data_IF_790924656103
#
_entry.id   IF_790924656103
#
_cell.length_a   1.000
_cell.length_b   1.000
_cell.length_c   1.000
_cell.angle_alpha   90.00
_cell.angle_beta   90.00
_cell.angle_gamma   90.00
#
_symmetry.space_group_name_H-M   'P 1'
#
loop_
_entity.id
_entity.type
_entity.pdbx_description
1 polymer ?
#
# COMPACT_ATOMS: atom_id res chain seq x y z
N UNK A 1 1.83 22.59 20.04
CA UNK A 1 2.19 22.18 18.23
C UNK A 1 3.05 20.63 18.01
N UNK A 2 3.03 19.50 19.06
CA UNK A 2 3.46 18.27 18.96
C UNK A 2 2.16 17.36 18.45
N UNK A 3 1.18 17.93 18.60
CA UNK A 3 0.05 16.68 18.44
C UNK A 3 0.15 16.79 16.40
N UNK A 4 -0.30 18.27 16.13
CA UNK A 4 0.00 18.59 14.21
C UNK A 4 0.56 17.94 14.01
N UNK A 5 1.72 17.74 14.26
CA UNK A 5 2.95 17.02 13.53
C UNK A 5 2.52 15.11 13.43
N UNK A 6 1.65 15.12 14.57
CA UNK A 6 1.59 13.37 14.33
C UNK A 6 0.51 12.79 13.12
N UNK A 7 -0.49 14.04 13.31
CA UNK A 7 -1.66 14.01 11.73
C UNK A 7 -1.49 13.90 10.83
N UNK A 8 -0.32 14.60 10.44
CA UNK A 8 0.03 14.85 9.03
C UNK A 8 1.34 14.26 8.61
N UNK A 9 1.50 13.47 9.53
CA UNK A 9 2.60 12.58 8.78
C UNK A 9 2.24 11.48 7.91
N UNK A 10 1.13 11.27 7.00
CA UNK A 10 0.59 10.52 5.85
C UNK A 10 0.26 12.04 4.71
N UNK A 11 0.63 13.06 4.94
CA UNK A 11 -0.16 13.68 3.81
C UNK A 11 1.21 13.78 2.66
N UNK A 12 2.15 13.64 2.70
CA UNK A 12 3.57 13.29 1.85
C UNK A 12 3.32 12.66 0.77
N UNK A 13 3.46 11.90 -0.35
CA UNK A 13 2.69 10.99 -1.40
C UNK A 13 3.98 9.72 -1.27
N UNK A 14 4.97 10.43 -1.13
CA UNK A 14 6.79 10.04 -0.74
C UNK A 14 6.57 9.42 0.74
N UNK A 15 6.12 9.68 1.72
CA UNK A 15 6.01 8.87 3.31
C UNK A 15 5.10 8.41 3.03
N UNK A 16 3.94 8.27 2.40
CA UNK A 16 3.22 7.26 2.10
C UNK A 16 4.18 5.78 1.71
N UNK A 17 4.46 5.92 0.48
CA UNK A 17 5.00 5.01 -0.13
C UNK A 17 5.71 4.31 0.85
N UNK A 18 6.53 5.19 1.45
CA UNK A 18 7.96 4.42 2.18
C UNK A 18 7.50 3.34 3.16
N UNK A 19 6.39 3.69 4.06
CA UNK A 19 5.26 3.17 4.88
C UNK A 19 4.75 1.93 4.44
N UNK A 20 4.36 2.04 2.81
CA UNK A 20 3.43 0.70 2.21
C UNK A 20 4.84 -0.32 1.83
N UNK A 21 6.01 0.52 1.45
CA UNK A 21 6.60 -0.18 1.16
C UNK A 21 7.35 -0.90 2.69
N UNK A 22 7.94 -0.35 3.49
CA UNK A 22 8.20 -1.00 4.66
C UNK A 22 7.49 -1.95 5.16
N UNK A 23 5.50 -1.68 5.00
CA UNK A 23 5.25 -3.17 5.52
C UNK A 23 5.98 -4.06 4.50
N UNK A 24 5.27 -4.09 3.13
CA UNK A 24 5.40 -5.31 2.10
C UNK A 24 6.84 -5.50 2.39
N UNK A 25 8.12 -5.06 2.38
CA UNK A 25 9.02 -5.23 3.00
C UNK A 25 9.14 -6.76 3.78
N UNK A 26 8.32 -6.30 5.30
CA UNK A 26 8.09 -7.20 6.08
C UNK A 26 7.64 -8.19 6.23
N UNK A 27 6.52 -7.92 5.49
CA UNK A 27 5.74 -9.22 5.29
C UNK A 27 6.32 -10.32 4.44
N UNK A 28 7.03 -10.08 3.21
CA UNK A 28 7.71 -10.56 2.48
C UNK A 28 8.98 -11.77 2.98
N UNK A 29 9.66 -10.47 4.04
CA UNK A 29 10.53 -11.35 4.59
C UNK A 29 9.91 -12.63 5.79
N UNK A 30 8.89 -12.18 6.30
CA UNK A 30 8.06 -13.00 6.99
C UNK A 30 7.59 -14.84 6.53
N UNK A 31 7.31 -14.34 5.16
CA UNK A 31 7.11 -14.97 4.08
C UNK A 31 8.26 -16.02 3.58
N UNK A 32 9.01 -15.58 3.02
CA UNK A 32 10.34 -15.99 3.08
C UNK A 32 11.09 -17.28 4.35
N UNK A 33 10.93 -16.42 5.38
CA UNK A 33 11.43 -17.21 6.52
C UNK A 33 10.58 -18.17 6.82
N UNK A 34 9.10 -18.06 6.97
CA UNK A 34 8.47 -19.52 6.82
C UNK A 34 8.98 -20.18 5.99
N UNK A 35 8.79 -19.69 4.86
CA UNK A 35 9.36 -20.84 3.25
C UNK A 35 10.69 -22.10 3.76
N UNK A 36 11.48 -20.69 4.49
CA UNK A 36 13.14 -21.34 4.77
C UNK A 36 12.48 -22.68 5.85
N UNK A 37 11.51 -22.08 6.80
CA UNK A 37 11.47 -22.80 8.04
C UNK A 37 10.55 -24.38 7.88
N UNK A 38 9.74 -23.80 6.80
CA UNK A 38 9.15 -25.31 5.94
C UNK A 38 10.05 -26.27 5.50
N UNK A 39 11.10 -25.85 4.13
CA UNK A 39 11.77 -26.22 3.44
C UNK A 39 12.72 -27.43 4.54
N UNK A 40 13.38 -26.50 5.40
CA UNK A 40 14.64 -27.56 6.41
C UNK A 40 13.58 -28.08 7.09
N UNK A 41 12.89 -28.11 7.41
CA UNK A 41 11.72 -28.91 8.56
C UNK A 41 11.37 -30.60 7.85
N UNK A 42 10.85 -29.80 6.42
CA UNK A 42 10.82 -31.21 5.50
C UNK A 42 12.30 -31.94 4.83
N UNK A 43 12.99 -31.30 5.03
CA UNK A 43 14.39 -31.63 5.13
C UNK A 43 14.82 -32.43 5.96
N UNK A 44 14.85 -32.02 7.62
CA UNK A 44 15.10 -32.67 8.48
C UNK A 44 14.05 -34.16 8.81
N UNK A 45 13.03 -34.09 8.20
CA UNK A 45 11.77 -35.22 8.41
C UNK A 45 12.43 -36.60 7.03
N UNK A 46 13.15 -36.15 6.17
CA UNK A 46 14.02 -36.91 5.22
C UNK A 46 12.52 -36.77 3.77
N UNK A 47 11.64 -35.98 3.74
CA UNK A 47 10.41 -35.91 2.64
C UNK A 47 11.38 -34.86 1.65
N UNK A 48 12.23 -34.78 1.67
CA UNK A 48 13.46 -33.70 0.57
C UNK A 48 14.37 -33.92 0.16
N UNK A 49 14.81 -33.72 -1.05
CA UNK A 49 16.44 -34.23 -0.66
C UNK A 49 17.13 -32.30 -0.82
N UNK A 50 18.69 -32.89 -0.15
CA UNK A 50 19.06 -31.53 -0.26
C UNK A 50 19.64 -30.46 -1.32
N UNK A 51 20.06 -31.18 -2.26
CA UNK A 51 19.99 -30.09 -3.66
C UNK A 51 18.36 -29.41 -3.83
N UNK A 52 17.77 -30.37 -3.56
CA UNK A 52 15.91 -28.83 -3.88
C UNK A 52 15.88 -27.98 -2.72
N UNK A 53 15.83 -28.68 -1.44
CA UNK A 53 15.98 -27.68 -0.63
C UNK A 53 17.04 -26.67 -0.39
N UNK A 54 18.69 -26.48 -0.51
CA UNK A 54 19.25 -26.34 -1.07
C UNK A 54 18.84 -24.75 -1.98
N UNK A 55 18.72 -25.88 -2.93
CA UNK A 55 18.17 -24.59 -4.48
C UNK A 55 16.99 -23.12 -4.41
N UNK A 56 16.41 -23.84 -3.60
CA UNK A 56 14.96 -23.11 -3.53
C UNK A 56 15.28 -22.46 -2.10
N UNK A 57 16.02 -22.95 -1.07
CA UNK A 57 16.27 -21.74 0.12
C UNK A 57 17.23 -20.71 -0.42
N UNK A 58 18.30 -20.51 -2.05
CA UNK A 58 18.90 -19.91 -2.43
C UNK A 58 17.95 -19.00 -3.10
N UNK A 59 17.10 -19.43 -3.65
CA UNK A 59 16.23 -18.19 -4.56
C UNK A 59 15.56 -17.44 -3.38
N UNK A 60 14.81 -17.88 -2.06
CA UNK A 60 14.13 -17.05 -1.41
C UNK A 60 15.09 -16.15 -0.19
N UNK A 61 16.45 -16.40 -0.35
CA UNK A 61 17.69 -15.51 0.41
C UNK A 61 17.96 -14.50 -0.78
N UNK A 62 18.01 -14.66 -1.68
CA UNK A 62 18.69 -13.72 -3.32
C UNK A 62 17.49 -12.95 -3.18
N UNK A 63 16.41 -13.50 -3.34
CA UNK A 63 15.30 -12.99 -3.71
C UNK A 63 14.81 -11.83 -2.18
N UNK A 64 14.67 -12.31 -1.12
CA UNK A 64 14.63 -11.47 0.12
C UNK A 64 15.80 -10.63 0.13
N UNK A 65 16.98 -10.80 -0.43
CA UNK A 65 17.91 -10.15 0.29
C UNK A 65 17.99 -8.36 -1.36
N UNK A 66 17.58 -8.65 -2.67
CA UNK A 66 17.01 -7.99 -3.28
C UNK A 66 16.07 -6.69 -2.89
N UNK A 67 14.88 -7.46 -2.32
CA UNK A 67 14.16 -7.03 -2.06
C UNK A 67 14.14 -5.91 -0.69
N UNK A 68 15.38 -6.15 -0.13
CA UNK A 68 15.95 -5.37 1.60
C UNK A 68 16.79 -4.64 0.59
N UNK A 69 17.83 -4.69 0.17
CA UNK A 69 18.36 -3.71 -0.85
C UNK A 69 18.07 -2.88 -1.40
N UNK A 70 16.79 -2.97 -2.52
CA UNK A 70 15.97 -2.41 -2.90
C UNK A 70 15.61 -1.15 -1.94
N UNK A 71 14.60 -1.29 -0.99
CA UNK A 71 14.33 -0.66 -0.09
C UNK A 71 15.08 0.15 0.53
N UNK A 72 16.35 -0.25 1.24
CA UNK A 72 17.37 0.36 1.89
C UNK A 72 17.93 1.71 0.62
N UNK A 73 17.94 1.12 -0.64
CA UNK A 73 18.52 2.57 -1.50
C UNK A 73 17.67 2.88 -1.68
N UNK A 74 15.89 2.68 -2.18
CA UNK A 74 14.72 4.16 -3.14
C UNK A 74 13.52 3.31 -1.81
N UNK A 75 13.65 3.60 -1.12
CA UNK A 75 12.35 3.33 0.14
C UNK A 75 11.42 4.18 -0.48
N UNK A 76 11.36 4.68 -1.06
CA UNK A 76 10.09 5.22 -2.12
C UNK A 76 9.72 4.96 -3.57
N UNK A 77 10.71 3.70 -3.49
CA UNK A 77 10.36 3.75 -5.29
C UNK A 77 9.33 2.42 -5.26
N UNK A 78 8.57 2.86 -5.95
CA UNK A 78 6.90 2.35 -6.84
C UNK A 78 7.95 0.62 -7.30
N UNK A 79 8.68 0.74 -7.97
CA UNK A 79 9.42 -0.95 -8.80
C UNK A 79 9.65 -1.96 -7.55
N UNK A 80 9.37 -1.29 -6.20
CA UNK A 80 10.21 -2.03 -5.09
C UNK A 80 8.57 -3.31 -4.85
N UNK A 81 7.09 -2.91 -5.45
CA UNK A 81 6.60 -4.10 -5.39
C UNK A 81 6.86 -5.13 -6.37
N UNK A 82 6.91 -4.57 -7.68
CA UNK A 82 7.02 -5.40 -9.00
C UNK A 82 8.22 -6.70 -8.19
N UNK A 83 9.09 -6.12 -7.69
CA UNK A 83 10.64 -7.27 -7.65
C UNK A 83 10.09 -7.95 -6.25
N UNK A 84 8.90 -7.47 -5.42
CA UNK A 84 8.33 -8.60 -4.55
C UNK A 84 7.91 -9.31 -5.21
N UNK A 85 6.40 -9.58 -6.43
CA UNK A 85 5.86 -10.04 -6.91
C UNK A 85 6.78 -10.83 -8.00
N UNK A 86 7.92 -10.62 -8.49
CA UNK A 86 9.06 -11.79 -9.10
C UNK A 86 9.13 -12.64 -8.26
N UNK A 87 10.29 -12.52 -7.04
CA UNK A 87 10.18 -13.24 -5.65
C UNK A 87 9.56 -14.01 -5.35
N UNK A 88 8.35 -13.62 -5.06
CA UNK A 88 6.90 -14.04 -4.91
C UNK A 88 6.64 -15.28 -5.80
N UNK A 89 6.72 -15.28 -7.40
CA UNK A 89 6.82 -15.96 -7.90
C UNK A 89 7.77 -17.47 -8.32
N UNK A 90 9.05 -16.87 -8.24
CA UNK A 90 9.65 -18.04 -8.21
C UNK A 90 9.16 -19.10 -7.03
N UNK A 91 9.28 -18.46 -5.65
CA UNK A 91 9.50 -19.09 -4.80
C UNK A 91 8.50 -20.38 -4.85
N UNK A 92 6.97 -19.38 -5.07
CA UNK A 92 5.97 -20.26 -5.17
C UNK A 92 6.07 -21.15 -5.95
N UNK A 93 6.62 -20.79 -6.85
CA UNK A 93 6.54 -21.94 -8.39
C UNK A 93 7.25 -23.45 -7.90
N UNK A 94 8.25 -23.19 -7.39
CA UNK A 94 9.22 -24.01 -6.67
C UNK A 94 8.04 -24.77 -5.93
N UNK A 95 8.30 -23.94 -5.03
CA UNK A 95 6.76 -24.43 -3.77
C UNK A 95 6.24 -25.70 -4.10
N UNK A 96 4.97 -24.75 -4.78
CA UNK A 96 4.07 -25.55 -5.16
C UNK A 96 3.81 -26.73 -6.59
N UNK A 97 5.43 -26.24 -6.73
CA UNK A 97 5.01 -27.51 -7.63
C UNK A 97 5.56 -28.93 -7.11
N UNK A 98 6.71 -28.73 -6.03
CA UNK A 98 7.31 -29.81 -5.14
C UNK A 98 6.15 -30.07 -4.06
N UNK A 99 5.34 -29.23 -3.83
CA UNK A 99 4.42 -29.91 -2.76
C UNK A 99 3.29 -30.03 -3.29
N UNK A 100 2.12 -31.04 -2.70
CA UNK A 100 0.79 -30.92 -3.13
C UNK A 100 -0.03 -30.44 -2.16
N UNK A 101 0.13 -29.95 -0.65
CA UNK A 101 -0.38 -29.72 0.08
C UNK A 101 -1.05 -27.85 0.06
N UNK A 102 -2.39 -28.06 -0.10
CA UNK A 102 -3.46 -26.86 -0.02
C UNK A 102 -2.79 -25.38 0.59
N UNK A 103 -2.31 -25.93 2.10
CA UNK A 103 -1.97 -24.61 2.75
C UNK A 103 -0.61 -24.21 1.77
N UNK A 104 0.31 -25.00 0.92
CA UNK A 104 1.24 -23.78 0.36
C UNK A 104 0.70 -22.97 -0.41
N UNK A 105 -0.12 -23.52 -1.10
CA UNK A 105 -1.07 -22.45 -2.41
C UNK A 105 -1.25 -21.53 -1.60
N UNK A 106 -2.17 -21.41 -0.42
CA UNK A 106 -2.57 -19.93 0.42
C UNK A 106 -1.47 -19.48 0.86
N UNK A 107 -0.32 -19.71 1.01
CA UNK A 107 0.52 -19.19 2.05
C UNK A 107 1.31 -18.40 1.34
N UNK A 108 1.21 -18.39 -0.14
CA UNK A 108 1.26 -17.13 -1.45
C UNK A 108 0.36 -15.91 -1.13
N UNK A 109 -0.66 -16.09 -1.18
CA UNK A 109 -1.78 -15.02 -0.92
C UNK A 109 -1.69 -14.41 0.60
N UNK A 110 -0.55 -14.66 1.33
CA UNK A 110 -0.58 -13.63 1.98
C UNK A 110 0.16 -11.94 1.99
N UNK A 111 1.17 -12.47 1.84
CA UNK A 111 2.10 -10.95 0.70
C UNK A 111 1.61 -10.74 -0.12
N UNK A 112 0.02 -11.16 -1.32
CA UNK A 112 -0.17 -10.64 -2.08
C UNK A 112 -1.78 -10.13 -1.45
N UNK A 113 -2.06 -10.12 -0.04
CA UNK A 113 -3.15 -9.19 0.32
C UNK A 113 -2.78 -8.02 0.44
N UNK A 114 -1.41 -7.92 1.48
CA UNK A 114 -0.81 -6.51 1.42
C UNK A 114 -1.08 -5.49 -0.21
N UNK A 115 -0.97 -6.28 -1.19
CA UNK A 115 -1.41 -5.10 -2.16
C UNK A 115 -2.30 -4.05 -2.59
N UNK A 116 -3.42 -4.31 -1.15
CA UNK A 116 -4.49 -3.68 -0.86
C UNK A 116 -4.58 -2.33 -0.68
N UNK A 117 -2.94 -2.35 0.15
CA UNK A 117 -2.16 -0.73 0.59
C UNK A 117 -1.96 0.05 -0.20
N UNK A 118 -1.70 -0.39 -1.49
CA UNK A 118 -1.12 0.00 -2.35
C UNK A 118 -2.04 1.13 -3.25
N UNK A 119 -3.57 0.63 -3.47
CA UNK A 119 -4.27 1.28 -4.03
C UNK A 119 -4.32 1.23 -5.36
N UNK A 120 -3.74 0.43 -5.85
CA UNK A 120 -3.31 0.07 -7.07
C UNK A 120 -3.73 -1.35 -8.10
N UNK A 121 -5.06 -0.78 -8.68
CA UNK A 121 -5.64 -1.82 -9.49
C UNK A 121 -5.23 -2.79 -10.51
N UNK A 122 -3.90 -1.89 -11.21
CA UNK A 122 -2.63 -2.37 -11.96
C UNK A 122 -1.95 -3.88 -11.55
N UNK A 123 -1.32 -3.28 -10.39
CA UNK A 123 -0.58 -3.80 -9.77
C UNK A 123 -1.54 -5.21 -8.81
N UNK A 124 -2.63 -5.14 -8.45
CA UNK A 124 -3.58 -6.18 -8.22
C UNK A 124 -3.62 -6.71 -8.81
N UNK A 125 -4.44 -6.69 -10.27
CA UNK A 125 -4.23 -7.18 -11.22
C UNK A 125 -3.59 -8.10 -11.57
N UNK A 126 -2.51 -7.95 -12.37
CA UNK A 126 -0.78 -7.99 -12.37
C UNK A 126 -0.58 -9.51 -11.22
N UNK A 127 -0.44 -9.06 -10.02
CA UNK A 127 -0.41 -10.02 -9.37
C UNK A 127 -0.64 -11.16 -8.84
N UNK A 128 -2.50 -10.80 -8.84
CA UNK A 128 -3.84 -11.95 -8.81
C UNK A 128 -3.59 -12.88 -10.19
N UNK A 129 -3.46 -12.65 -10.98
CA UNK A 129 -3.88 -13.23 -12.26
C UNK A 129 -2.40 -13.98 -12.66
N UNK A 130 -1.46 -13.29 -12.39
CA UNK A 130 -0.37 -13.91 -12.40
C UNK A 130 -0.03 -15.22 -11.56
N UNK A 131 -0.34 -14.92 -9.90
CA UNK A 131 -0.66 -16.31 -9.21
C UNK A 131 -1.00 -17.00 -9.95
N UNK A 132 -2.69 -17.00 -10.19
CA UNK A 132 -3.67 -17.43 -10.57
C UNK A 132 -2.78 -18.06 -11.32
N UNK A 133 -2.69 -17.94 -12.68
CA UNK A 133 -2.26 -19.04 -13.72
C UNK A 133 -0.73 -19.33 -13.33
N UNK A 134 0.59 -19.37 -12.49
CA UNK A 134 1.48 -20.04 -12.02
C UNK A 134 0.71 -21.37 -11.02
N UNK A 135 -0.74 -21.00 -10.48
CA UNK A 135 -0.87 -21.97 -9.76
C UNK A 135 -1.72 -23.11 -10.46
N UNK A 136 -2.38 -22.34 -11.40
CA UNK A 136 -3.07 -23.43 -12.64
C UNK A 136 -1.98 -24.17 -13.09
N UNK A 137 -0.84 -23.44 -13.62
CA UNK A 137 0.19 -24.18 -14.01
C UNK A 137 0.73 -25.29 -13.47
N UNK A 138 1.25 -25.12 -11.97
CA UNK A 138 1.62 -26.42 -11.35
C UNK A 138 0.62 -27.33 -10.74
N UNK A 139 -0.72 -27.03 -10.83
CA UNK A 139 -1.68 -28.11 -10.58
C UNK A 139 -2.10 -29.13 -12.13
N UNK A 140 -1.64 -28.23 -13.67
CA UNK A 140 -1.95 -28.86 -14.38
C UNK A 140 -0.72 -29.72 -14.23
N UNK A 141 0.75 -29.47 -14.21
CA UNK A 141 2.03 -30.35 -13.69
C UNK A 141 1.33 -31.46 -13.17
N UNK A 142 0.94 -31.25 -11.89
CA UNK A 142 0.60 -32.21 -10.43
C UNK A 142 0.08 -33.09 -11.19
N UNK A 143 -1.05 -33.29 -11.88
CA UNK A 143 -2.25 -33.90 -12.13
C UNK A 143 -1.53 -34.97 -13.36
N UNK A 144 -0.46 -34.23 -14.15
CA UNK A 144 0.22 -35.29 -15.74
C UNK A 144 1.45 -35.94 -15.09
N UNK A 145 1.78 -36.11 -14.12
CA UNK A 145 2.92 -36.54 -13.28
C UNK A 145 2.79 -37.25 -12.34
N UNK A 146 1.69 -37.46 -11.56
CA UNK A 146 0.72 -38.14 -10.35
C UNK A 146 -0.93 -38.65 -10.95
N UNK A 147 -1.36 -39.36 -11.99
CA UNK A 147 -2.78 -39.39 -11.92
C UNK A 147 -3.08 -40.06 -10.95
N UNK A 148 -3.03 -39.46 -9.26
CA UNK A 148 -3.99 -39.71 -8.07
C UNK A 148 -5.26 -40.37 -8.89
N UNK A 149 -5.69 -40.71 -7.62
CA UNK A 149 -7.35 -40.81 -8.34
C UNK A 149 -8.08 -40.27 -8.22
N UNK A 150 -9.53 -40.02 -8.67
CA UNK A 150 -10.27 -38.87 -8.91
C UNK A 150 -10.57 -37.79 -8.02
N UNK A 151 -10.31 -38.29 -6.87
CA UNK A 151 -10.24 -37.42 -5.11
C UNK A 151 -9.02 -36.57 -5.29
N UNK A 152 -7.99 -36.86 -5.33
CA UNK A 152 -6.82 -36.37 -5.56
C UNK A 152 -6.78 -35.27 -6.12
N UNK A 153 -7.36 -35.37 -7.69
CA UNK A 153 -7.35 -34.71 -8.88
C UNK A 153 -8.67 -33.38 -8.13
N UNK A 154 -9.67 -33.85 -7.79
CA UNK A 154 -10.72 -33.26 -7.60
C UNK A 154 -10.42 -32.15 -6.00
N UNK A 155 -9.73 -32.57 -5.21
CA UNK A 155 -9.07 -31.53 -4.55
C UNK A 155 -8.29 -30.54 -4.82
N UNK A 156 -7.40 -30.79 -5.55
CA UNK A 156 -6.74 -30.11 -6.54
C UNK A 156 -7.14 -28.74 -6.89
N UNK A 157 -8.70 -28.97 -8.00
CA UNK A 157 -9.15 -28.47 -8.60
C UNK A 157 -10.19 -27.62 -7.78
N UNK A 158 -10.60 -27.79 -6.67
CA UNK A 158 -11.42 -27.05 -5.63
C UNK A 158 -10.10 -26.09 -4.95
N UNK A 159 -8.78 -26.33 -4.61
CA UNK A 159 -7.97 -25.57 -4.49
C UNK A 159 -7.65 -24.42 -5.38
N UNK A 160 -7.69 -24.53 -6.64
CA UNK A 160 -7.41 -23.34 -7.60
C UNK A 160 -8.75 -22.74 -7.81
N UNK A 161 -10.15 -23.39 -7.54
CA UNK A 161 -11.07 -22.16 -7.56
C UNK A 161 -11.26 -21.82 -6.35
N UNK A 162 -10.88 -21.76 -5.16
CA UNK A 162 -10.69 -21.38 -3.89
C UNK A 162 -9.93 -20.24 -4.49
N UNK A 163 -8.68 -20.33 -4.31
CA UNK A 163 -7.69 -19.29 -4.85
C UNK A 163 -8.03 -18.32 -5.94
N UNK A 164 -8.97 -18.81 -6.55
CA UNK A 164 -9.67 -17.96 -7.78
C UNK A 164 -10.40 -16.56 -7.20
N UNK A 165 -11.41 -17.22 -6.13
CA UNK A 165 -12.32 -16.31 -5.83
C UNK A 165 -11.64 -15.79 -4.74
N UNK A 166 -10.63 -15.80 -3.81
CA UNK A 166 -9.36 -15.09 -3.05
C UNK A 166 -9.14 -13.81 -3.69
N UNK A 167 -8.43 -14.62 -4.68
CA UNK A 167 -7.81 -13.62 -6.03
C UNK A 167 -8.42 -12.32 -6.33
N UNK A 168 -9.95 -12.91 -6.69
CA UNK A 168 -10.59 -12.15 -7.26
C UNK A 168 -11.24 -11.36 -6.36
N UNK A 169 -11.01 -11.70 -4.92
CA UNK A 169 -11.69 -10.60 -3.91
C UNK A 169 -11.00 -9.53 -3.59
N UNK A 170 -9.46 -9.85 -4.03
CA UNK A 170 -8.65 -8.83 -3.22
C UNK A 170 -8.46 -8.13 -4.46
N UNK A 171 -8.77 -8.66 -5.95
CA UNK A 171 -8.83 -7.36 -7.07
C UNK A 171 -9.96 -6.12 -6.43
N UNK A 172 -11.17 -6.97 -6.35
CA UNK A 172 -12.20 -6.04 -6.27
C UNK A 172 -12.11 -5.04 -5.06
N UNK A 173 -11.49 -5.52 -4.06
CA UNK A 173 -11.79 -4.75 -2.96
C UNK A 173 -10.82 -3.90 -3.07
N UNK A 174 -9.47 -4.13 -3.95
CA UNK A 174 -8.25 -2.87 -4.22
C UNK A 174 -9.17 -2.00 -4.91
N UNK A 175 -10.44 -2.41 -6.09
CA UNK A 175 -10.36 -1.40 -7.12
C UNK A 175 -11.62 -0.67 -6.49
N UNK A 176 -12.39 -0.91 -4.87
CA UNK A 176 -13.09 -0.48 -4.25
C UNK A 176 -12.72 0.20 -3.53
N UNK A 177 -11.28 0.22 -3.00
CA UNK A 177 -10.88 1.09 -2.05
C UNK A 177 -10.24 1.98 -2.57
N UNK A 178 -9.89 1.91 -4.03
CA UNK A 178 -8.95 3.28 -4.77
C UNK A 178 -10.76 4.24 -5.54
N UNK A 179 -11.35 3.85 -5.40
CA UNK A 179 -12.76 4.62 -5.81
C UNK A 179 -12.98 5.50 -4.37
N UNK A 180 -12.65 4.64 -3.14
CA UNK A 180 -12.82 5.57 -2.05
C UNK A 180 -12.16 6.29 -1.75
N UNK A 181 -10.66 6.08 -1.98
CA UNK A 181 -9.37 6.63 -1.91
C UNK A 181 -9.49 8.03 -2.64
N UNK A 182 -9.57 7.97 -4.36
CA UNK A 182 -9.92 9.15 -4.94
C UNK A 182 -11.40 9.78 -4.03
N UNK A 183 -12.33 9.38 -4.39
CA UNK A 183 -13.47 10.33 -3.36
C UNK A 183 -13.71 11.31 -2.57
N UNK A 184 -12.58 10.60 -1.27
CA UNK A 184 -12.27 10.99 -0.28
C UNK A 184 -11.11 11.91 -0.18
N UNK A 185 -10.51 11.91 -1.40
CA UNK A 185 -9.70 13.30 -1.53
C UNK A 185 -9.75 14.31 -2.58
N UNK A 186 -10.76 13.73 -3.31
CA UNK A 186 -11.63 15.02 -3.96
C UNK A 186 -12.60 15.68 -3.05
N UNK A 187 -13.50 15.18 -2.30
CA UNK A 187 -13.93 15.88 -1.01
C UNK A 187 -12.92 16.80 0.37
N UNK A 188 -11.88 16.38 0.36
CA UNK A 188 -10.88 16.98 0.98
C UNK A 188 -10.63 18.22 0.49
N UNK A 189 -10.23 18.42 -1.23
CA UNK A 189 -9.57 19.33 -1.84
C UNK A 189 -10.87 20.36 -1.98
N UNK A 190 -12.07 19.81 -1.92
CA UNK A 190 -13.27 20.73 -2.27
C UNK A 190 -13.51 21.58 -0.83
N UNK A 191 -13.23 21.20 0.11
CA UNK A 191 -13.19 21.36 1.42
C UNK A 191 -12.15 22.83 1.72
N UNK A 192 -10.71 22.25 1.50
CA UNK A 192 -9.53 23.05 1.27
C UNK A 192 -9.50 24.23 0.71
N UNK A 193 -10.43 23.94 -0.73
CA UNK A 193 -10.81 25.45 -1.40
C UNK A 193 -11.97 25.93 -1.26
N UNK A 194 -13.14 25.68 -0.27
CA UNK A 194 -14.17 26.48 0.58
C UNK A 194 -13.32 27.26 1.86
N UNK A 195 -12.44 26.26 2.33
CA UNK A 195 -11.59 27.45 3.33
C UNK A 195 -10.54 28.17 2.99
N UNK A 196 -10.53 28.31 1.50
CA UNK A 196 -9.80 29.15 1.05
C UNK A 196 -10.08 30.73 0.76
N UNK A 197 -11.50 30.12 -0.03
CA UNK A 197 -12.10 31.46 0.02
C UNK A 197 -12.39 31.98 0.87
N UNK A 198 -13.09 31.34 2.02
CA UNK A 198 -13.44 31.96 3.36
C UNK A 198 -12.43 32.61 3.69
N UNK A 199 -11.11 32.40 3.95
CA UNK A 199 -9.65 32.81 4.49
C UNK A 199 -10.06 34.36 3.60
N UNK A 200 -9.70 34.14 2.30
CA UNK A 200 -9.72 35.61 1.49
C UNK A 200 -10.97 36.75 1.33
N UNK A 201 -12.00 35.69 1.81
CA UNK A 201 -13.06 36.88 2.32
C UNK A 201 -12.72 37.56 3.70
N UNK A 202 -12.33 36.60 4.69
CA UNK A 202 -12.04 37.30 6.17
C UNK A 202 -10.76 38.29 5.87
N UNK A 203 -10.33 38.14 5.13
CA UNK A 203 -9.01 39.04 4.91
C UNK A 203 -9.24 40.50 4.41
N UNK A 204 -10.08 40.31 2.89
CA UNK A 204 -10.97 41.11 2.56
C UNK A 204 -11.72 42.66 3.55
N UNK A 205 -12.26 41.85 4.42
CA UNK A 205 -13.41 42.33 5.38
C UNK A 205 -12.15 43.18 6.51
N UNK A 206 -11.44 42.34 6.48
CA UNK A 206 -10.02 42.63 7.84
C UNK A 206 -9.47 44.01 7.07
N UNK A 207 -9.47 44.17 5.76
CA UNK A 207 -9.15 45.03 5.21
C UNK A 207 -9.70 46.43 4.77
N UNK A 208 -10.97 46.40 4.58
CA UNK A 208 -11.93 47.27 5.03
C UNK A 208 -12.53 47.83 6.13
N UNK A 209 -12.39 47.09 6.93
CA UNK A 209 -12.75 47.46 8.42
C UNK A 209 -11.21 48.56 8.74
N UNK A 210 -10.14 48.05 8.04
CA UNK A 210 -8.83 48.86 8.70
C UNK A 210 -9.42 50.08 7.66
N UNK A 211 -9.17 50.17 7.07
CA UNK A 211 -9.65 51.58 6.52
C UNK A 211 -10.60 52.28 6.63
N UNK A 212 -11.85 51.90 7.68
CA UNK A 212 -12.60 52.58 7.95
C UNK A 212 -12.31 53.30 9.37
N UNK A 213 -11.36 52.32 9.96
CA UNK A 213 -10.81 52.90 11.48
C UNK A 213 -9.58 53.80 11.18
N UNK A 214 -9.25 53.86 10.24
CA UNK A 214 -8.39 55.02 9.67
C UNK A 214 -8.90 56.05 9.62
N UNK A 215 -9.86 55.98 8.56
CA UNK A 215 -10.70 57.27 8.16
C UNK A 215 -11.62 58.00 9.45
N UNK A 216 -12.39 56.91 10.10
CA UNK A 216 -12.72 57.04 11.75
C UNK A 216 -11.88 58.03 12.50
N UNK A 217 -10.35 57.80 12.39
CA UNK A 217 -9.18 58.68 12.95
C UNK A 217 -8.91 59.79 12.90
N UNK A 218 -8.68 59.83 11.35
CA UNK A 218 -8.64 61.18 10.93
C UNK A 218 -9.52 61.75 10.93
N UNK A 219 -10.99 61.44 10.91
CA UNK A 219 -12.55 62.75 11.38
C UNK A 219 -12.45 62.75 13.07
N UNK A 220 -11.83 61.95 13.81
CA UNK A 220 -11.30 62.22 15.07
C UNK A 220 -10.48 63.52 15.57
N UNK A 221 -9.58 63.23 15.00
CA UNK A 221 -8.14 64.23 14.68
C UNK A 221 -8.51 65.68 14.22
N UNK A 222 -9.69 65.82 13.60
CA UNK A 222 -9.93 67.36 12.32
C UNK A 222 -10.94 67.50 13.42
N UNK A 223 -11.75 66.44 13.94
CA UNK A 223 -12.74 67.26 15.31
C UNK A 223 -12.30 67.94 16.47
N UNK A 224 -11.10 66.87 16.68
CA UNK A 224 -10.08 67.64 17.96
C UNK A 224 -9.15 68.93 17.73
N UNK A 225 -8.46 69.40 16.68
CA UNK A 225 -8.34 70.43 16.12
C UNK A 225 -8.93 71.49 16.13
N UNK A 226 -10.66 70.98 15.95
CA UNK A 226 -11.60 72.22 15.60
C UNK A 226 -11.86 72.79 16.55
N UNK A 227 -11.78 71.74 17.41
CA UNK A 227 -12.43 72.22 19.04
C UNK A 227 -11.38 73.09 19.88
N UNK A 228 -10.31 73.02 19.50
CA UNK A 228 -9.06 73.54 19.89
C UNK A 228 -8.96 74.97 19.41
N UNK A 229 -9.20 75.38 18.63
CA UNK A 229 -9.36 76.52 17.52
C UNK A 229 -10.52 77.29 18.38
N UNK A 230 -11.72 76.42 18.79
CA UNK A 230 -12.53 77.43 19.01
C UNK A 230 -12.71 77.48 20.88
N UNK A 231 -11.51 76.99 20.98
CA UNK A 231 -11.39 77.29 22.64
C UNK A 231 -10.40 78.44 22.75
N UNK A 232 -9.58 78.43 21.98
CA UNK A 232 -8.89 79.81 21.68
C UNK A 232 -9.43 81.15 21.42
N UNK A 233 -10.29 81.23 20.94
CA UNK A 233 -10.92 82.63 19.96
C UNK A 233 -12.13 82.75 21.59
N UNK A 234 -12.10 81.98 22.31
CA UNK A 234 -13.66 82.75 23.72
C UNK A 234 -12.08 83.09 24.86
#
# INVERSE_FOLDING_TARGET
MKIKEKYYRFAEKGQQIQRVNRFLVTEYLIFYASILFMLWASRAKGVRSLGFTAFVSVIAVVSGGALLIGWKRRPESERLRYLALIGLYLVSFFMTFAYTESFIRFLGLAPFIGCILFFDPKYSRIGGIGYLVLNALTVFGQIRQQPEGVAGTTNLVLDLLALGVLVFAVIFTTNVAQKFNHDTRHSEQQEQRKQQVILDDVIGVAEEVRKGTESVMKIVNDLNGSTEVVSMVR
#
